data_IF_476772431062
#
_entry.id   IF_476772431062
#
_cell.length_a   1.000
_cell.length_b   1.000
_cell.length_c   1.000
_cell.angle_alpha   90.00
_cell.angle_beta   90.00
_cell.angle_gamma   90.00
#
_symmetry.space_group_name_H-M   'P 1'
#
loop_
_entity.id
_entity.type
_entity.pdbx_description
1 polymer ?
#
# COMPACT_ATOMS: atom_id res chain seq x y z
N UNK A 1 -6.80 19.81 -9.88
CA UNK A 1 -6.70 20.72 -8.74
C UNK A 1 -7.95 21.40 -7.92
N UNK A 2 -8.42 22.58 -8.84
CA UNK A 2 -9.86 22.87 -8.60
C UNK A 2 -10.95 22.51 -7.79
N UNK A 3 -11.39 20.88 -8.35
CA UNK A 3 -12.12 19.69 -7.90
C UNK A 3 -11.15 19.46 -6.12
N UNK A 4 -9.59 19.14 -6.03
CA UNK A 4 -9.14 18.52 -4.81
C UNK A 4 -9.65 20.19 -3.73
N UNK A 5 -9.49 21.02 -4.09
CA UNK A 5 -9.61 22.60 -3.42
C UNK A 5 -11.07 22.43 -3.01
N UNK A 6 -11.94 22.26 -4.02
CA UNK A 6 -13.58 22.51 -3.30
C UNK A 6 -13.93 21.35 -2.48
N UNK A 7 -13.44 20.08 -2.54
CA UNK A 7 -13.70 18.96 -1.96
C UNK A 7 -13.15 19.32 -0.59
N UNK A 8 -11.74 19.54 -0.30
CA UNK A 8 -11.27 20.05 1.28
C UNK A 8 -11.67 21.22 1.59
N UNK A 9 -12.24 22.27 0.69
CA UNK A 9 -13.04 23.24 1.52
C UNK A 9 -14.14 23.41 1.71
N UNK A 10 -15.19 21.78 1.20
CA UNK A 10 -16.79 21.59 2.04
C UNK A 10 -16.44 20.83 3.26
N UNK A 11 -15.25 19.80 3.36
CA UNK A 11 -15.35 18.94 4.33
C UNK A 11 -13.50 18.92 5.29
N UNK A 12 -13.46 19.24 5.52
CA UNK A 12 -11.81 19.12 6.76
C UNK A 12 -11.35 17.95 6.89
N UNK A 13 -12.45 17.06 7.22
CA UNK A 13 -12.29 15.52 7.56
C UNK A 13 -12.13 14.51 6.66
N UNK A 14 -12.60 14.90 5.60
CA UNK A 14 -12.76 13.35 4.46
C UNK A 14 -11.55 13.41 4.07
N UNK A 15 -11.04 11.83 3.66
CA UNK A 15 -9.91 11.63 2.64
C UNK A 15 -10.66 11.79 1.52
N UNK A 16 -9.36 12.55 0.67
CA UNK A 16 -8.79 13.19 -0.45
C UNK A 16 -8.18 12.38 -1.08
N UNK A 17 -7.77 11.47 -2.18
CA UNK A 17 -7.22 10.68 -3.07
C UNK A 17 -7.51 11.03 -4.61
N UNK A 18 -6.46 11.74 -4.86
CA UNK A 18 -6.48 12.60 -6.04
C UNK A 18 -4.98 11.16 -6.93
N UNK A 19 -5.69 11.54 -8.70
CA UNK A 19 -4.74 10.98 -9.29
C UNK A 19 -3.78 12.10 -10.21
N UNK A 20 -3.01 12.05 -10.42
CA UNK A 20 -2.18 12.86 -11.37
C UNK A 20 -1.42 12.29 -12.48
N UNK A 21 -1.03 13.15 -13.48
CA UNK A 21 -0.46 12.32 -14.90
C UNK A 21 0.82 12.49 -15.08
N UNK A 22 1.55 13.40 -14.47
CA UNK A 22 3.27 13.94 -14.11
C UNK A 22 3.49 14.37 -12.61
N UNK A 23 4.72 13.65 -12.12
CA UNK A 23 4.95 13.94 -11.11
C UNK A 23 5.17 15.59 -10.36
N UNK A 24 5.17 16.36 -11.60
CA UNK A 24 5.27 17.90 -10.69
C UNK A 24 3.58 18.56 -10.25
N UNK A 25 2.95 17.72 -11.23
CA UNK A 25 1.43 17.63 -10.20
C UNK A 25 1.17 17.31 -9.01
N UNK A 26 2.10 15.92 -8.25
CA UNK A 26 2.01 15.66 -7.44
C UNK A 26 1.75 16.80 -5.94
N UNK A 27 2.79 17.41 -5.77
CA UNK A 27 2.91 18.28 -5.00
C UNK A 27 2.37 19.67 -4.74
N UNK A 28 1.65 19.98 -6.13
CA UNK A 28 0.36 20.69 -6.50
C UNK A 28 -0.50 20.26 -5.63
N UNK A 29 -0.86 19.12 -6.02
CA UNK A 29 -2.34 18.42 -5.51
C UNK A 29 -2.29 18.18 -4.00
N UNK A 30 -1.08 18.03 -3.30
CA UNK A 30 -1.13 17.80 -1.94
C UNK A 30 -0.94 19.09 -1.28
N UNK A 31 -0.84 20.21 -2.11
CA UNK A 31 -1.20 21.47 -0.95
C UNK A 31 -2.56 22.00 -1.52
N UNK A 32 -2.97 21.40 -2.39
CA UNK A 32 -4.17 21.43 -2.52
C UNK A 32 -5.50 20.45 -1.52
N UNK A 33 -4.67 19.81 -0.84
CA UNK A 33 -5.74 19.49 0.29
C UNK A 33 -5.71 17.81 0.26
N UNK A 34 -5.24 17.35 -0.44
CA UNK A 34 -5.27 15.65 -0.96
C UNK A 34 -4.24 14.82 -0.15
N UNK A 35 -4.87 13.94 0.78
CA UNK A 35 -4.36 12.98 1.21
C UNK A 35 -3.55 11.67 0.94
N UNK A 36 -3.94 11.37 -0.45
CA UNK A 36 -2.92 10.65 -1.33
C UNK A 36 -3.21 11.40 -2.43
N UNK A 37 -1.99 10.81 -3.14
CA UNK A 37 -1.64 11.41 -4.67
C UNK A 37 -1.27 9.86 -5.55
N UNK A 38 -1.88 9.46 -6.53
CA UNK A 38 -1.38 8.65 -7.17
C UNK A 38 -0.60 9.16 -8.12
N UNK A 39 0.36 8.67 -9.00
CA UNK A 39 1.01 8.80 -10.15
C UNK A 39 1.35 8.13 -11.09
N UNK A 40 0.48 8.14 -12.46
CA UNK A 40 0.37 6.63 -13.39
C UNK A 40 1.70 6.92 -13.94
N UNK A 41 1.97 8.21 -14.58
CA UNK A 41 3.42 7.66 -15.31
C UNK A 41 4.63 7.33 -14.49
N UNK A 42 4.84 7.71 -13.29
CA UNK A 42 5.77 6.90 -12.56
C UNK A 42 5.98 5.38 -12.30
N UNK A 43 5.00 5.30 -12.04
CA UNK A 43 4.97 3.14 -11.56
C UNK A 43 4.83 2.32 -12.93
N UNK A 44 4.32 2.88 -13.89
CA UNK A 44 4.77 3.04 -15.14
C UNK A 44 5.99 2.24 -15.56
N UNK A 45 6.95 3.89 -15.19
CA UNK A 45 8.51 3.58 -15.83
C UNK A 45 8.90 2.94 -15.08
N UNK A 46 8.77 2.52 -13.83
CA UNK A 46 9.42 1.88 -13.18
C UNK A 46 9.50 0.39 -13.34
N UNK A 47 7.99 -0.18 -13.03
CA UNK A 47 7.34 -1.47 -13.54
C UNK A 47 8.66 -1.99 -14.89
N UNK A 48 8.04 -1.14 -16.17
CA UNK A 48 9.09 -0.91 -17.14
C UNK A 48 10.72 -1.69 -17.36
N UNK A 49 11.06 -0.47 -16.27
CA UNK A 49 12.52 -1.10 -15.61
C UNK A 49 12.86 -2.27 -15.11
N UNK A 50 11.79 -3.11 -14.10
CA UNK A 50 11.92 -4.12 -13.73
C UNK A 50 11.76 -5.29 -14.99
N UNK A 51 10.48 -5.15 -15.94
CA UNK A 51 10.29 -5.63 -16.82
C UNK A 51 11.59 -6.54 -17.98
N UNK A 52 12.25 -5.34 -17.96
CA UNK A 52 13.66 -5.97 -18.85
C UNK A 52 14.58 -6.95 -18.45
N UNK A 53 14.25 -7.04 -16.61
CA UNK A 53 15.31 -8.60 -16.25
C UNK A 53 14.47 -9.17 -15.60
N UNK A 54 13.30 -8.87 -14.88
CA UNK A 54 12.44 -10.00 -13.95
C UNK A 54 10.45 -9.14 -14.57
N UNK A 55 10.66 -10.07 -15.66
CA UNK A 55 9.61 -9.44 -16.03
C UNK A 55 7.91 -10.24 -15.74
N UNK A 56 8.44 -11.87 -14.96
CA UNK A 56 6.94 -12.14 -14.01
C UNK A 56 7.07 -11.18 -12.62
N UNK A 57 8.01 -10.50 -12.31
CA UNK A 57 7.74 -9.52 -11.31
C UNK A 57 6.96 -8.28 -11.23
N UNK A 58 6.65 -8.29 -12.62
CA UNK A 58 5.75 -7.10 -13.37
C UNK A 58 4.57 -7.97 -13.48
N UNK A 59 4.08 -9.03 -13.54
CA UNK A 59 2.92 -9.82 -13.80
C UNK A 59 2.43 -9.93 -12.27
N UNK A 60 3.33 -10.47 -11.35
CA UNK A 60 2.67 -10.36 -9.83
C UNK A 60 2.20 -9.24 -9.44
N UNK A 61 2.79 -8.49 -9.53
CA UNK A 61 2.69 -6.76 -9.15
C UNK A 61 1.13 -6.38 -10.13
N UNK A 62 1.08 -6.65 -11.44
CA UNK A 62 -0.33 -6.00 -12.09
C UNK A 62 -1.25 -6.87 -11.81
N UNK A 63 -1.30 -8.49 -10.82
CA UNK A 63 -1.97 -9.37 -10.62
C UNK A 63 -2.75 -8.76 -8.90
N UNK A 64 -1.76 -8.17 -8.39
CA UNK A 64 -1.99 -7.72 -6.85
C UNK A 64 -2.70 -6.43 -7.16
N UNK A 65 -2.59 -5.71 -8.19
CA UNK A 65 -3.24 -4.67 -8.25
C UNK A 65 -4.82 -4.79 -8.72
N UNK A 66 -4.88 -5.55 -9.75
CA UNK A 66 -5.98 -5.81 -10.40
C UNK A 66 -6.81 -7.39 -10.47
N UNK A 67 -6.92 -7.78 -9.37
CA UNK A 67 -7.26 -9.34 -9.09
C UNK A 67 -8.05 -9.86 -9.94
N UNK A 68 -7.64 -10.07 -11.07
CA UNK A 68 -8.55 -11.41 -11.77
C UNK A 68 -8.70 -12.63 -11.37
N UNK A 69 -6.90 -13.51 -11.39
CA UNK A 69 -6.79 -14.60 -10.77
C UNK A 69 -5.68 -14.80 -9.55
N UNK A 70 -5.53 -14.95 -8.78
CA UNK A 70 -3.94 -15.31 -7.89
C UNK A 70 -4.57 -14.81 -6.35
N UNK A 71 -3.27 -13.79 -6.17
CA UNK A 71 -2.92 -13.42 -4.99
C UNK A 71 -3.93 -11.84 -4.92
N UNK A 72 -4.25 -11.19 -4.14
CA UNK A 72 -4.73 -10.28 -3.78
C UNK A 72 -4.24 -9.31 -2.13
N UNK A 73 -3.77 -8.23 -2.17
CA UNK A 73 -2.93 -7.27 -1.19
C UNK A 73 -4.14 -6.68 -0.39
N UNK A 74 -4.02 -7.03 1.04
CA UNK A 74 -5.11 -7.21 2.09
C UNK A 74 -4.61 -6.42 2.93
N UNK A 75 -5.11 -5.49 3.55
CA UNK A 75 -4.46 -4.94 5.01
C UNK A 75 -5.74 -5.49 5.99
N UNK A 76 -5.40 -6.02 7.36
CA UNK A 76 -6.34 -6.33 8.49
C UNK A 76 -5.35 -6.21 9.86
N UNK A 77 -6.19 -5.76 11.00
CA UNK A 77 -5.80 -5.65 12.01
C UNK A 77 -5.17 -6.87 12.48
N UNK A 78 -3.92 -6.50 13.67
CA UNK A 78 -3.45 -7.93 14.00
C UNK A 78 -4.36 -8.44 15.16
N UNK A 79 -4.63 -9.60 14.89
CA UNK A 79 -5.67 -10.67 15.83
C UNK A 79 -5.40 -10.47 17.30
N UNK A 80 -5.82 -10.70 18.51
CA UNK A 80 -5.57 -11.15 20.01
C UNK A 80 -4.77 -12.36 19.70
N UNK A 81 -5.22 -12.98 19.22
CA UNK A 81 -4.56 -14.86 19.34
C UNK A 81 -2.89 -14.41 18.74
N UNK A 82 -2.76 -13.37 17.76
CA UNK A 82 -1.27 -13.49 16.62
C UNK A 82 -0.59 -12.15 17.71
N UNK A 83 -1.20 -11.71 18.53
CA UNK A 83 -0.41 -10.90 19.79
C UNK A 83 1.05 -11.58 20.36
N UNK A 84 2.54 -11.18 20.16
CA UNK A 84 3.06 -11.26 20.46
C UNK A 84 3.85 -12.72 19.46
N UNK A 85 3.54 -13.13 18.67
CA UNK A 85 3.95 -14.29 18.04
C UNK A 85 4.74 -13.30 16.25
N UNK A 86 5.52 -13.91 15.99
CA UNK A 86 6.38 -13.47 15.19
C UNK A 86 5.83 -12.89 13.88
N UNK A 87 6.30 -11.86 13.35
CA UNK A 87 5.03 -11.79 11.48
C UNK A 87 5.79 -13.08 10.45
N UNK A 88 6.58 -14.03 10.61
CA UNK A 88 6.83 -14.60 9.73
C UNK A 88 6.17 -15.85 10.12
N UNK A 89 5.27 -15.91 11.15
CA UNK A 89 4.94 -17.41 11.88
C UNK A 89 3.37 -17.11 12.18
N UNK A 90 3.05 -16.23 11.13
CA UNK A 90 1.53 -15.87 11.28
C UNK A 90 0.79 -16.85 9.69
N UNK A 91 -0.17 -17.36 9.54
CA UNK A 91 -0.54 -18.01 8.98
C UNK A 91 -1.14 -17.41 7.33
N UNK A 92 -1.21 -15.79 7.19
CA UNK A 92 -0.93 -15.23 6.14
C UNK A 92 0.46 -14.97 5.49
N UNK A 93 0.82 -14.62 4.15
CA UNK A 93 2.13 -14.40 3.98
C UNK A 93 1.91 -12.56 4.17
N UNK A 94 2.97 -12.47 5.12
CA UNK A 94 2.92 -11.14 5.75
C UNK A 94 3.86 -10.57 4.66
N UNK A 95 3.48 -9.15 4.18
CA UNK A 95 4.36 -8.46 3.65
C UNK A 95 5.09 -7.13 4.09
N UNK A 96 4.35 -6.36 4.58
CA UNK A 96 4.52 -5.84 5.54
C UNK A 96 3.65 -5.47 6.50
N UNK A 97 4.60 -4.56 7.33
CA UNK A 97 3.21 -4.05 9.07
C UNK A 97 3.45 -2.70 8.87
N UNK A 98 1.91 -2.14 9.67
CA UNK A 98 1.85 -0.89 9.46
C UNK A 98 1.64 -0.61 11.31
N UNK A 99 2.50 0.33 11.59
CA UNK A 99 2.59 0.33 13.38
C UNK A 99 2.93 1.91 13.59
N UNK A 100 1.81 1.98 14.49
CA UNK A 100 2.15 3.62 14.75
C UNK A 100 1.71 4.83 13.16
N UNK A 101 0.90 4.00 12.15
CA UNK A 101 0.76 4.36 11.24
C UNK A 101 2.08 4.44 10.16
N UNK A 102 3.28 3.80 10.42
CA UNK A 102 4.58 3.69 9.57
C UNK A 102 4.60 2.44 8.95
N UNK A 103 4.99 2.52 7.49
CA UNK A 103 4.88 0.96 7.08
C UNK A 103 6.26 0.48 7.43
N UNK A 104 6.69 -0.81 7.76
CA UNK A 104 7.72 -1.70 7.95
C UNK A 104 7.88 -2.84 7.28
N UNK A 105 9.04 -3.13 6.42
CA UNK A 105 9.27 -4.26 6.42
C UNK A 105 9.75 -5.09 7.10
N UNK A 106 9.13 -6.21 6.69
CA UNK A 106 9.44 -7.18 8.14
C UNK A 106 11.27 -7.20 7.90
N UNK A 107 11.49 -7.43 9.19
CA UNK A 107 12.88 -7.59 9.22
C UNK A 107 13.51 -9.19 9.46
N UNK A 108 14.39 -9.49 9.25
CA UNK A 108 14.79 -10.88 9.62
C UNK A 108 15.64 -11.06 10.94
N UNK A 109 15.55 -9.69 11.60
CA UNK A 109 15.99 -10.09 13.22
C UNK A 109 14.53 -10.22 14.26
N UNK A 110 14.87 -11.43 14.86
CA UNK A 110 13.53 -11.54 15.66
C UNK A 110 12.65 -11.46 16.73
N UNK A 111 12.59 -9.33 16.48
CA UNK A 111 11.84 -9.02 17.08
C UNK A 111 10.58 -8.14 16.58
N UNK A 112 10.44 -8.76 15.47
CA UNK A 112 9.36 -8.54 14.40
C UNK A 112 8.22 -9.22 14.54
N UNK A 113 7.55 -9.09 16.04
CA UNK A 113 6.60 -9.48 16.84
C UNK A 113 4.92 -9.00 16.09
N UNK A 114 4.10 -9.32 16.05
CA UNK A 114 2.62 -9.00 16.10
C UNK A 114 2.59 -8.03 17.49
N UNK A 115 1.80 -6.97 17.40
CA UNK A 115 1.27 -6.08 18.43
C UNK A 115 -0.03 -5.48 18.54
N UNK A 116 -0.70 -5.51 19.22
CA UNK A 116 -2.05 -4.90 19.69
C UNK A 116 -2.24 -3.71 18.86
N UNK A 117 -3.15 -2.90 17.89
CA UNK A 117 -2.98 -1.95 16.93
C UNK A 117 -2.23 -2.16 15.97
N UNK A 118 -1.74 -2.65 15.54
CA UNK A 118 -0.91 -3.11 14.74
C UNK A 118 -1.61 -3.62 13.37
N UNK A 119 -1.41 -2.92 11.75
CA UNK A 119 -2.00 -3.82 11.36
C UNK A 119 -1.07 -4.41 9.99
N UNK A 120 -1.38 -5.20 9.46
CA UNK A 120 -0.26 -6.07 8.63
C UNK A 120 -0.87 -6.44 7.08
N UNK A 121 -0.02 -6.03 6.38
CA UNK A 121 -0.61 -6.26 4.77
C UNK A 121 0.20 -7.28 4.40
N UNK A 122 -1.03 -8.22 3.84
CA UNK A 122 -1.22 -9.60 3.70
C UNK A 122 -1.42 -9.40 2.20
N UNK A 123 -0.68 -11.31 1.50
CA UNK A 123 -1.07 -11.90 0.27
C UNK A 123 -2.15 -12.76 0.79
N UNK A 124 -4.00 -12.40 0.10
CA UNK A 124 -5.20 -13.26 0.45
C UNK A 124 -4.70 -13.76 -0.87
N UNK A 125 -4.64 -15.03 -0.53
CA UNK A 125 -5.08 -15.82 -2.17
C UNK A 125 -6.41 -16.23 -2.16
N UNK A 126 -6.98 -15.75 -3.73
CA UNK A 126 -8.28 -16.48 -3.48
C UNK A 126 -7.80 -17.66 -4.47
N UNK A 127 -8.16 -18.97 -4.15
CA UNK A 127 -8.20 -20.06 -4.85
C UNK A 127 -10.14 -20.67 -5.43
#
# INVERSE_FOLDING_TARGET
MLATLTARSLTAGAEIVAAAREAPTRAMLRRAGADAVVTSAETTGRLLGVATRSPSVVTVVDDMLTPETGYRLAERSVRSSETGRQLRGLEDIVVSLVRDGALRAPSPDADDTARAGDRILYLENRA
#
